data_IF_493082949032
#
_entry.id   IF_493082949032
#
_cell.length_a   1.000
_cell.length_b   1.000
_cell.length_c   1.000
_cell.angle_alpha   90.00
_cell.angle_beta   90.00
_cell.angle_gamma   90.00
#
_symmetry.space_group_name_H-M   'P 1'
#
loop_
_entity.id
_entity.type
_entity.pdbx_description
1 polymer ?
#
# COMPACT_ATOMS: atom_id res chain seq x y z
N UNK A 1 -0.18 50.70 10.51
CA UNK A 1 0.79 49.31 10.37
C UNK A 1 0.04 49.03 11.50
N UNK A 2 -0.58 47.05 11.70
CA UNK A 2 -1.23 46.31 12.06
C UNK A 2 -1.16 46.42 13.41
N UNK A 3 -2.48 45.67 13.67
CA UNK A 3 -3.02 44.57 14.68
C UNK A 3 -3.67 43.51 13.95
N UNK A 4 -3.54 42.88 12.48
CA UNK A 4 -4.39 41.84 12.38
C UNK A 4 -3.84 40.61 12.63
N UNK A 5 -2.73 41.10 13.12
CA UNK A 5 -1.38 39.25 13.62
C UNK A 5 -1.71 39.21 14.16
N UNK A 6 -2.48 39.87 15.35
CA UNK A 6 -2.74 39.79 17.28
C UNK A 6 -3.22 38.55 16.93
N UNK A 7 -4.83 38.87 15.90
CA UNK A 7 -5.93 37.93 16.02
C UNK A 7 -5.56 36.54 15.69
N UNK A 8 -4.89 36.81 14.61
CA UNK A 8 -4.34 35.16 14.03
C UNK A 8 -3.23 34.67 14.58
N UNK A 9 -2.64 34.92 15.93
CA UNK A 9 -1.95 34.55 17.10
C UNK A 9 -2.59 33.85 18.50
N UNK A 10 -4.05 34.85 18.46
CA UNK A 10 -4.47 34.06 19.33
C UNK A 10 -5.69 32.60 19.25
N UNK A 11 -5.32 32.44 17.85
CA UNK A 11 -6.05 30.86 18.09
C UNK A 11 -5.09 30.28 17.67
N UNK A 12 -4.10 30.72 17.53
CA UNK A 12 -2.94 29.66 17.31
C UNK A 12 -2.55 28.96 19.16
N UNK A 13 -2.57 30.20 20.18
CA UNK A 13 -1.96 30.07 21.42
C UNK A 13 -3.31 29.25 22.16
N UNK A 14 -4.44 29.24 21.59
CA UNK A 14 -5.57 28.46 22.04
C UNK A 14 -5.47 26.81 21.61
N UNK A 15 -4.62 26.36 20.53
CA UNK A 15 -4.51 25.36 20.48
C UNK A 15 -2.77 24.49 21.07
N UNK A 16 -2.12 25.52 21.67
CA UNK A 16 -0.60 25.30 22.48
C UNK A 16 -0.93 24.62 23.18
N UNK A 17 -1.64 25.24 24.75
CA UNK A 17 -2.46 24.61 25.87
C UNK A 17 -2.84 23.17 26.02
N UNK A 18 -2.51 22.30 24.88
CA UNK A 18 -2.71 20.83 24.83
C UNK A 18 -1.02 20.44 24.79
N UNK A 19 0.24 20.86 24.87
CA UNK A 19 1.19 20.32 24.90
C UNK A 19 1.51 19.91 26.25
N UNK A 20 1.31 19.14 27.51
CA UNK A 20 1.95 18.69 28.33
C UNK A 20 1.04 17.77 28.87
N UNK A 21 1.16 16.22 28.20
CA UNK A 21 1.69 14.98 28.79
C UNK A 21 1.97 14.02 27.77
N UNK A 22 2.95 13.91 27.65
CA UNK A 22 3.67 12.53 27.08
C UNK A 22 5.21 12.54 26.45
N UNK A 23 5.88 12.90 27.93
CA UNK A 23 7.11 11.84 27.27
C UNK A 23 7.70 11.22 29.02
N UNK A 24 8.24 10.10 28.31
CA UNK A 24 8.47 8.81 28.82
C UNK A 24 7.59 7.29 29.18
N UNK A 25 7.94 6.97 28.12
CA UNK A 25 8.49 5.58 28.18
C UNK A 25 8.71 4.65 26.39
N UNK A 26 9.46 4.19 26.70
CA UNK A 26 10.23 3.84 25.47
C UNK A 26 9.69 2.27 26.05
N UNK A 27 8.54 1.58 25.74
CA UNK A 27 8.21 0.41 25.36
C UNK A 27 7.18 0.82 23.91
N UNK A 28 7.64 0.51 22.80
CA UNK A 28 6.38 -0.06 21.49
C UNK A 28 5.84 -1.25 22.15
N UNK A 29 4.62 -0.53 22.63
CA UNK A 29 3.60 -1.25 22.53
C UNK A 29 2.69 -1.98 22.00
N UNK A 30 2.95 -3.07 21.16
CA UNK A 30 1.92 -3.68 20.08
C UNK A 30 0.18 -2.71 20.49
N UNK A 31 0.32 -1.73 19.15
CA UNK A 31 -1.19 -1.39 19.01
C UNK A 31 -1.66 -2.96 18.17
N UNK A 32 -2.11 -3.68 18.45
CA UNK A 32 -2.84 -4.67 18.00
C UNK A 32 -4.03 -3.76 18.27
N UNK A 33 -4.74 -2.96 16.75
CA UNK A 33 -5.76 -3.02 15.92
C UNK A 33 -6.74 -4.09 16.02
N UNK A 34 -7.10 -4.29 16.83
CA UNK A 34 -8.70 -4.92 17.28
C UNK A 34 -9.45 -4.60 16.40
N UNK A 35 -9.14 -5.56 14.64
CA UNK A 35 -10.19 -5.27 13.66
C UNK A 35 -11.60 -6.56 14.27
N UNK A 36 -12.04 -6.44 15.06
CA UNK A 36 -13.37 -7.15 15.41
C UNK A 36 -14.07 -6.94 14.45
N UNK A 37 -13.90 -7.72 13.47
CA UNK A 37 -14.81 -7.47 11.98
C UNK A 37 -14.07 -8.53 11.05
N UNK A 38 -14.70 -9.83 11.62
CA UNK A 38 -14.88 -11.02 10.40
C UNK A 38 -14.00 -11.17 9.55
N UNK A 39 -12.44 -11.40 9.51
CA UNK A 39 -11.68 -11.76 9.25
C UNK A 39 -11.31 -13.38 8.63
N UNK A 40 -12.06 -14.33 10.02
CA UNK A 40 -11.76 -15.72 9.61
C UNK A 40 -12.30 -16.73 8.17
N UNK A 41 -12.61 -15.71 7.52
CA UNK A 41 -13.25 -16.23 6.15
C UNK A 41 -12.71 -16.73 4.68
N UNK A 42 -11.76 -15.73 4.71
CA UNK A 42 -10.45 -15.87 3.99
C UNK A 42 -9.32 -17.38 4.19
N UNK A 43 -9.53 -17.86 5.20
CA UNK A 43 -8.46 -18.70 5.11
C UNK A 43 -8.66 -20.11 4.64
N UNK A 44 -10.09 -20.10 4.30
CA UNK A 44 -10.11 -21.62 3.82
C UNK A 44 -10.66 -21.88 2.26
N UNK A 45 -10.30 -20.76 1.45
CA UNK A 45 -10.25 -20.54 -0.26
C UNK A 45 -9.14 -21.35 -0.59
N UNK A 46 -9.26 -23.14 -0.70
CA UNK A 46 -7.90 -23.47 -1.22
C UNK A 46 -8.39 -23.48 -3.04
N UNK A 47 -7.84 -22.26 -3.17
CA UNK A 47 -7.72 -22.03 -4.61
C UNK A 47 -6.17 -22.37 -5.29
N UNK A 48 -6.06 -23.83 -5.81
CA UNK A 48 -4.83 -24.39 -6.54
C UNK A 48 -4.29 -23.70 -7.43
N UNK A 49 -5.47 -22.74 -7.57
CA UNK A 49 -4.58 -21.76 -8.96
C UNK A 49 -4.78 -20.45 -9.18
N UNK A 50 -3.28 -19.81 -8.92
CA UNK A 50 -2.84 -18.51 -8.74
C UNK A 50 -3.61 -17.16 -9.50
N UNK A 51 -3.82 -17.91 -11.23
CA UNK A 51 -4.01 -17.64 -12.35
C UNK A 51 -5.90 -17.12 -12.13
N UNK A 52 -6.34 -17.39 -11.27
CA UNK A 52 -8.05 -17.51 -10.98
C UNK A 52 -8.17 -16.19 -9.98
N UNK A 53 -7.11 -16.24 -9.10
CA UNK A 53 -7.08 -15.32 -7.65
C UNK A 53 -6.29 -13.86 -8.66
N UNK A 54 -5.52 -13.60 -9.40
CA UNK A 54 -4.60 -12.42 -9.43
C UNK A 54 -5.03 -12.13 -11.11
N UNK A 55 -6.02 -11.43 -11.52
CA UNK A 55 -6.86 -11.29 -12.56
C UNK A 55 -6.38 -9.26 -13.10
N UNK A 56 -5.69 -8.90 -12.35
CA UNK A 56 -6.30 -7.26 -12.32
C UNK A 56 -5.10 -7.26 -13.82
N UNK A 57 -3.92 -7.63 -13.80
CA UNK A 57 -2.85 -8.00 -14.82
C UNK A 57 -3.74 -8.02 -16.37
N UNK A 58 -4.49 -8.68 -16.25
CA UNK A 58 -5.10 -9.13 -17.60
C UNK A 58 -6.31 -8.41 -17.55
N UNK A 59 -6.81 -7.50 -16.84
CA UNK A 59 -8.28 -6.53 -17.39
C UNK A 59 -7.71 -5.00 -17.96
N UNK A 60 -8.44 -4.75 -19.17
CA UNK A 60 -8.13 -4.20 -20.10
C UNK A 60 -8.16 -2.71 -19.46
N UNK A 61 -9.06 -2.39 -18.28
CA UNK A 61 -8.33 -1.42 -17.21
C UNK A 61 -7.10 -0.97 -17.01
N UNK A 62 -6.18 -2.00 -16.45
CA UNK A 62 -4.80 -2.44 -16.38
C UNK A 62 -3.96 -1.80 -17.44
N UNK A 63 -4.34 -2.59 -18.43
CA UNK A 63 -3.79 -2.25 -19.50
C UNK A 63 -3.69 -0.78 -19.83
N UNK A 64 -4.92 -0.46 -20.12
CA UNK A 64 -4.98 0.69 -20.29
C UNK A 64 -5.07 2.01 -19.94
N UNK A 65 -4.81 2.09 -18.23
CA UNK A 65 -4.26 2.74 -17.55
C UNK A 65 -2.68 2.78 -17.45
N UNK A 66 -2.18 1.85 -17.61
CA UNK A 66 -0.31 1.84 -17.98
C UNK A 66 -0.52 2.00 -19.30
N UNK A 67 -0.36 2.06 -20.22
CA UNK A 67 -0.83 2.57 -21.66
C UNK A 67 -0.74 4.00 -21.65
N UNK A 68 -1.84 4.22 -20.76
CA UNK A 68 -1.96 5.84 -20.69
C UNK A 68 -0.57 6.56 -19.84
N UNK A 69 0.00 6.30 -18.90
CA UNK A 69 0.92 6.85 -18.24
C UNK A 69 1.98 6.41 -19.13
N UNK A 70 2.37 5.55 -19.77
CA UNK A 70 3.62 5.38 -20.51
C UNK A 70 3.67 6.76 -22.00
N UNK A 71 2.46 6.54 -22.42
CA UNK A 71 2.41 7.71 -23.19
C UNK A 71 2.49 9.30 -22.49
N UNK A 72 1.83 9.59 -21.37
CA UNK A 72 2.03 10.52 -20.77
C UNK A 72 3.79 10.93 -20.56
N UNK A 73 4.26 9.79 -19.91
CA UNK A 73 5.35 10.03 -19.51
C UNK A 73 6.54 10.36 -20.91
N UNK A 74 6.08 9.61 -21.93
CA UNK A 74 6.49 9.78 -23.24
C UNK A 74 6.50 11.38 -23.70
N UNK A 75 5.28 12.31 -23.43
CA UNK A 75 4.67 13.39 -23.65
C UNK A 75 5.24 14.13 -23.16
N UNK A 76 5.82 14.26 -22.07
CA UNK A 76 5.93 15.28 -20.74
C UNK A 76 7.48 15.79 -21.16
N UNK A 77 8.12 15.39 -21.93
CA UNK A 77 9.14 15.77 -22.52
C UNK A 77 9.34 16.95 -23.47
N UNK A 78 8.08 17.51 -24.01
CA UNK A 78 7.87 17.84 -24.84
C UNK A 78 7.23 19.09 -24.46
N UNK A 79 6.24 19.48 -23.46
CA UNK A 79 5.22 20.24 -23.46
C UNK A 79 5.15 20.91 -21.54
N UNK A 80 6.50 21.78 -21.86
CA UNK A 80 6.87 22.12 -20.52
C UNK A 80 6.42 23.02 -19.87
N UNK A 81 4.96 23.95 -20.43
CA UNK A 81 4.26 25.03 -19.59
C UNK A 81 2.26 24.66 -20.24
N UNK A 82 1.66 24.25 -19.63
CA UNK A 82 0.34 23.86 -19.48
C UNK A 82 -0.23 24.42 -18.28
N UNK A 83 -0.80 25.01 -17.45
CA UNK A 83 -1.60 25.62 -16.27
C UNK A 83 -2.53 24.83 -15.70
N UNK A 84 -2.09 24.43 -14.21
CA UNK A 84 -2.91 23.85 -13.39
C UNK A 84 -4.72 23.89 -13.61
N UNK A 85 -5.45 23.42 -14.33
CA UNK A 85 -7.32 23.64 -14.03
C UNK A 85 -7.67 22.44 -13.66
N UNK A 86 -8.50 22.41 -12.90
CA UNK A 86 -9.35 20.80 -12.38
C UNK A 86 -9.82 19.63 -13.56
N UNK A 87 -9.79 20.50 -14.83
CA UNK A 87 -10.21 19.42 -15.89
C UNK A 87 -9.01 19.20 -16.80
N UNK A 88 -7.89 19.10 -16.14
CA UNK A 88 -6.65 18.85 -16.88
C UNK A 88 -6.27 17.14 -16.95
N UNK A 89 -6.43 16.49 -18.12
CA UNK A 89 -6.60 15.31 -18.35
C UNK A 89 -5.27 14.62 -17.57
N UNK A 90 -4.10 15.20 -17.34
CA UNK A 90 -3.17 14.66 -16.21
C UNK A 90 -3.50 14.20 -15.00
N UNK A 91 -4.83 15.02 -14.38
CA UNK A 91 -4.82 15.45 -12.81
C UNK A 91 -5.93 14.04 -13.02
N UNK A 92 -7.06 13.72 -14.26
CA UNK A 92 -7.66 12.62 -14.07
C UNK A 92 -6.94 11.41 -14.24
N UNK A 93 -5.77 11.47 -14.96
CA UNK A 93 -4.78 10.03 -15.36
C UNK A 93 -4.43 9.68 -13.95
N UNK A 94 -4.10 10.85 -12.76
CA UNK A 94 -3.22 10.71 -11.53
C UNK A 94 -4.33 9.59 -10.14
N UNK A 95 -5.83 10.24 -10.63
CA UNK A 95 -7.08 9.72 -10.05
C UNK A 95 -7.22 8.39 -10.48
N UNK A 96 -7.42 7.90 -11.84
CA UNK A 96 -7.49 6.45 -12.09
C UNK A 96 -6.25 5.86 -11.41
N UNK A 97 -5.01 6.26 -11.60
CA UNK A 97 -3.60 5.44 -10.95
C UNK A 97 -3.93 5.20 -9.73
N UNK A 98 -4.36 6.21 -8.87
CA UNK A 98 -4.68 5.92 -7.51
C UNK A 98 -5.40 4.97 -7.12
N UNK A 99 -6.37 4.81 -8.00
CA UNK A 99 -7.70 3.94 -7.98
C UNK A 99 -7.06 2.25 -8.17
N UNK A 100 -6.09 1.98 -8.93
CA UNK A 100 -5.70 1.38 -9.66
C UNK A 100 -4.71 0.50 -8.85
N UNK A 101 -3.82 1.75 -7.62
CA UNK A 101 -3.20 1.16 -6.71
C UNK A 101 -3.70 0.25 -5.68
N UNK A 102 -4.97 1.01 -5.36
CA UNK A 102 -5.37 0.24 -4.44
C UNK A 102 -5.95 -1.32 -4.62
N UNK A 103 -6.29 -1.32 -5.99
CA UNK A 103 -6.64 -2.76 -6.60
C UNK A 103 -5.25 -3.78 -6.72
N UNK A 104 -4.22 -2.92 -6.77
CA UNK A 104 -3.17 -3.51 -6.97
C UNK A 104 -2.83 -4.04 -5.68
N UNK A 105 -2.59 -2.97 -4.30
CA UNK A 105 -2.91 -3.58 -2.78
C UNK A 105 -3.37 -4.92 -2.73
N UNK A 106 -4.32 -4.89 -3.37
CA UNK A 106 -5.40 -6.06 -3.09
C UNK A 106 -4.74 -7.18 -3.31
N UNK A 107 -4.56 -7.18 -4.82
CA UNK A 107 -3.91 -8.42 -5.19
C UNK A 107 -2.32 -8.91 -4.80
N UNK A 108 -1.71 -8.11 -4.10
CA UNK A 108 -0.56 -8.47 -3.52
C UNK A 108 -1.10 -9.25 -2.28
N UNK A 109 -2.12 -8.62 -1.46
CA UNK A 109 -2.08 -9.26 -0.09
C UNK A 109 -3.03 -10.94 -0.64
N UNK A 110 -3.51 -11.19 -1.32
CA UNK A 110 -4.70 -12.47 -2.59
C UNK A 110 -2.90 -13.18 -2.46
N UNK A 111 -2.14 -12.48 -3.23
CA UNK A 111 -0.70 -13.41 -3.85
C UNK A 111 -0.13 -13.48 -2.57
N UNK A 112 0.05 -12.70 -1.43
CA UNK A 112 0.94 -13.00 -0.27
C UNK A 112 0.31 -14.29 0.29
N UNK A 113 -0.98 -14.17 0.77
CA UNK A 113 -1.67 -15.01 1.40
C UNK A 113 -1.23 -16.80 0.48
N UNK A 114 -1.61 -16.54 -0.42
CA UNK A 114 -1.68 -18.03 -1.66
C UNK A 114 0.17 -18.13 -1.50
N UNK A 115 0.94 -17.87 -1.43
CA UNK A 115 2.60 -18.46 -1.12
C UNK A 115 2.19 -18.72 0.42
N UNK A 116 1.93 -17.89 1.19
CA UNK A 116 1.91 -18.33 2.71
C UNK A 116 1.45 -19.52 2.97
N UNK A 117 -0.09 -19.99 2.44
CA UNK A 117 -0.60 -20.84 2.34
C UNK A 117 0.23 -22.38 1.93
N UNK A 118 1.17 -22.32 1.11
CA UNK A 118 1.88 -23.46 0.83
C UNK A 118 2.84 -23.47 0.88
N UNK A 119 3.88 -22.46 1.42
CA UNK A 119 5.09 -22.36 2.48
C UNK A 119 4.83 -22.91 3.54
N UNK A 120 3.94 -22.44 4.54
CA UNK A 120 3.32 -22.97 5.92
C UNK A 120 3.70 -24.40 5.92
N UNK A 121 3.87 -25.30 4.98
CA UNK A 121 3.65 -26.89 5.19
C UNK A 121 5.30 -27.28 5.38
N UNK A 122 6.24 -25.87 4.77
CA UNK A 122 7.95 -26.29 4.54
C UNK A 122 8.52 -25.69 5.65
N UNK A 123 8.15 -24.19 5.73
CA UNK A 123 8.94 -23.26 7.39
C UNK A 123 7.46 -22.38 7.47
N UNK A 124 7.08 -22.68 8.73
CA UNK A 124 6.04 -22.13 9.03
C UNK A 124 6.50 -20.82 9.84
N UNK A 125 7.54 -20.65 10.37
CA UNK A 125 8.24 -19.81 11.06
C UNK A 125 8.37 -18.02 10.12
N UNK A 126 8.54 -18.50 8.63
CA UNK A 126 9.07 -17.63 7.93
C UNK A 126 7.88 -16.55 7.81
N UNK A 127 6.52 -16.82 8.21
CA UNK A 127 5.16 -15.78 8.55
C UNK A 127 5.80 -15.42 9.59
N UNK A 128 6.48 -15.52 10.64
CA UNK A 128 6.78 -14.08 11.95
C UNK A 128 8.24 -13.79 11.91
N UNK A 129 9.18 -13.96 10.63
CA UNK A 129 9.95 -13.15 10.12
C UNK A 129 9.97 -12.59 9.34
N UNK A 130 9.44 -12.23 8.62
CA UNK A 130 9.18 -11.10 7.60
C UNK A 130 7.83 -11.13 7.52
N UNK A 131 7.72 -9.90 7.97
CA UNK A 131 6.10 -9.05 7.67
C UNK A 131 6.00 -8.50 6.71
N UNK A 132 7.03 -7.90 5.93
CA UNK A 132 6.77 -7.67 4.49
C UNK A 132 5.93 -8.06 3.39
N UNK A 133 5.16 -7.85 2.41
CA UNK A 133 4.86 -9.25 1.48
C UNK A 133 5.65 -9.49 0.51
N UNK A 134 6.11 -8.62 0.01
CA UNK A 134 6.67 -8.24 -1.11
C UNK A 134 8.50 -9.01 -1.27
N UNK A 135 8.93 -9.07 0.59
CA UNK A 135 10.14 -9.54 0.71
C UNK A 135 9.90 -10.74 1.26
N UNK A 136 8.92 -11.42 1.60
CA UNK A 136 8.03 -12.92 1.89
C UNK A 136 8.65 -13.48 0.63
N UNK A 137 7.60 -13.00 -0.45
CA UNK A 137 7.81 -13.19 -1.79
C UNK A 137 9.09 -13.82 -2.05
N UNK A 138 10.00 -12.52 -2.02
CA UNK A 138 11.13 -12.79 -2.78
C UNK A 138 12.15 -13.47 -1.82
N UNK A 139 12.37 -14.02 -0.46
CA UNK A 139 12.72 -14.67 0.50
C UNK A 139 12.37 -16.72 0.23
N UNK A 140 10.94 -16.51 -0.15
CA UNK A 140 10.37 -18.22 -0.02
C UNK A 140 10.62 -18.35 -1.82
N UNK A 141 10.88 -17.47 -2.96
CA UNK A 141 11.86 -17.40 -4.38
C UNK A 141 12.83 -18.16 -4.17
N UNK A 142 13.73 -16.92 -2.89
CA UNK A 142 15.44 -17.63 -3.10
C UNK A 142 15.50 -18.78 -2.42
N UNK A 143 14.56 -19.23 -1.19
CA UNK A 143 14.52 -20.30 -0.73
C UNK A 143 14.63 -21.32 -1.25
N UNK A 144 13.45 -21.25 -1.92
CA UNK A 144 12.91 -22.73 -2.97
C UNK A 144 12.37 -24.12 -2.51
N UNK A 145 12.97 -24.33 -2.88
CA UNK A 145 13.20 -26.38 -2.55
C UNK A 145 13.81 -26.85 -1.58
N UNK A 146 15.41 -25.44 -1.07
CA UNK A 146 16.45 -25.80 -0.54
C UNK A 146 16.09 -25.98 0.62
N UNK A 147 15.83 -27.35 1.54
CA UNK A 147 15.47 -27.51 3.01
C UNK A 147 16.28 -27.77 3.40
N UNK A 148 17.54 -26.90 2.95
CA UNK A 148 19.06 -27.79 3.52
C UNK A 148 19.50 -26.39 3.94
N UNK A 149 19.32 -25.62 4.75
CA UNK A 149 19.81 -24.67 5.34
C UNK A 149 20.92 -25.58 6.93
N UNK A 150 21.85 -26.26 6.11
CA UNK A 150 23.13 -26.46 7.04
C UNK A 150 23.82 -25.57 7.31
#
# INVERSE_FOLDING_TARGET
MAPLNDSFLADLDELSDHEDDLLESNNVEHMEVELDGDVAGIESLNYDDLDSLSKLQNTRRYIDIMQKVEDALENDLSDSNSFVLSDDPQYQLVVKCNSLLVDIENEITIVHNFIRNKYRSKFPDLESLVNHPIDYARLVKKIGNETDLT
#
